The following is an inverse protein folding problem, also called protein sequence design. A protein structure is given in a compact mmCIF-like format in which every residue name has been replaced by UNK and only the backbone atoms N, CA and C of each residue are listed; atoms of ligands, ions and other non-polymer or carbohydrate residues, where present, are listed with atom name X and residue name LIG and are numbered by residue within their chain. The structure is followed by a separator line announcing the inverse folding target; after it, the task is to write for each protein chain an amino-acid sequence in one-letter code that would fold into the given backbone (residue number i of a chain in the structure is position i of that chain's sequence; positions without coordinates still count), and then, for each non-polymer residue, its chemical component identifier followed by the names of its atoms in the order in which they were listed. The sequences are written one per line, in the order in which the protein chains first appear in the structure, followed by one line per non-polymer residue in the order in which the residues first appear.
data_IF_087658011951
#
_entry.id   IF_087658011951
#
_cell.length_a   1.000
_cell.length_b   1.000
_cell.length_c   1.000
_cell.angle_alpha   90.00
_cell.angle_beta   90.00
_cell.angle_gamma   90.00
#
_symmetry.space_group_name_H-M   'P 1'
#
loop_
_entity.id
_entity.type
_entity.pdbx_description
1 polymer ?
#
# COMPACT_ATOMS: atom_id res chain seq x y z
N UNK A 1 -14.53 -21.63 -1.15
CA UNK A 1 -14.60 -22.24 -2.29
C UNK A 1 -13.23 -22.73 -2.58
N UNK A 2 -12.71 -21.19 -3.90
CA UNK A 2 -11.68 -21.33 -4.32
C UNK A 2 -10.22 -20.55 -3.56
N UNK A 3 -10.30 -20.29 -2.18
CA UNK A 3 -9.11 -19.98 -1.78
C UNK A 3 -7.92 -20.75 -1.70
N UNK A 4 -8.32 -22.26 -1.37
CA UNK A 4 -7.58 -23.06 -1.56
C UNK A 4 -6.67 -23.21 -2.93
N UNK A 5 -7.64 -23.12 -3.91
CA UNK A 5 -6.48 -23.12 -5.44
C UNK A 5 -5.08 -21.60 -5.06
N UNK A 6 -6.25 -21.05 -4.69
CA UNK A 6 -4.89 -20.03 -4.91
C UNK A 6 -3.98 -20.09 -3.94
N UNK A 7 -3.95 -20.98 -3.16
CA UNK A 7 -3.05 -21.05 -1.95
C UNK A 7 -1.98 -22.13 -2.88
N UNK A 8 -2.17 -22.94 -3.54
CA UNK A 8 -1.56 -23.74 -4.16
C UNK A 8 -0.69 -22.77 -5.53
N UNK A 9 -1.64 -22.13 -5.94
CA UNK A 9 -0.69 -21.71 -6.74
C UNK A 9 0.16 -20.94 -6.44
N UNK A 10 -0.05 -19.84 -5.56
CA UNK A 10 1.33 -19.06 -4.80
C UNK A 10 1.99 -20.39 -4.36
N UNK A 11 2.23 -21.36 -4.13
CA UNK A 11 2.70 -22.63 -3.19
C UNK A 11 3.99 -22.79 -4.58
N UNK A 12 3.18 -22.76 -5.58
CA UNK A 12 3.86 -23.64 -6.88
C UNK A 12 4.65 -22.38 -7.55
N UNK A 13 4.23 -21.25 -7.21
CA UNK A 13 5.64 -20.02 -7.34
C UNK A 13 6.49 -20.02 -6.91
N UNK A 14 6.46 -20.25 -5.33
CA UNK A 14 7.72 -20.32 -4.66
C UNK A 14 8.48 -21.68 -4.81
N UNK A 15 7.95 -22.60 -5.10
CA UNK A 15 8.75 -23.73 -5.23
C UNK A 15 9.41 -23.44 -6.86
N UNK A 16 8.89 -23.21 -7.84
CA UNK A 16 9.70 -22.76 -8.60
C UNK A 16 10.94 -21.86 -8.68
N UNK A 17 10.78 -20.94 -7.71
CA UNK A 17 12.20 -19.86 -7.24
C UNK A 17 13.01 -20.80 -6.61
N UNK A 18 12.87 -21.89 -5.65
CA UNK A 18 13.90 -22.41 -4.86
C UNK A 18 14.39 -23.52 -5.88
N UNK A 19 13.95 -23.67 -7.25
CA UNK A 19 14.27 -25.30 -7.89
C UNK A 19 15.03 -24.61 -9.13
N UNK A 20 15.49 -22.83 -8.88
CA UNK A 20 17.23 -22.54 -9.66
C UNK A 20 18.21 -22.20 -8.80
N UNK A 21 18.57 -23.05 -8.09
CA UNK A 21 19.96 -23.51 -7.30
C UNK A 21 20.31 -24.82 -7.49
N UNK A 22 20.76 -25.48 -9.14
CA UNK A 22 21.13 -26.42 -9.72
C UNK A 22 22.30 -25.69 -10.27
N UNK A 23 23.56 -26.48 -9.48
CA UNK A 23 24.74 -26.28 -10.02
C UNK A 23 25.87 -25.30 -9.98
N UNK A 24 26.10 -25.28 -8.54
CA UNK A 24 28.16 -25.94 -9.04
C UNK A 24 28.81 -24.75 -9.86
N UNK A 25 29.86 -24.37 -9.41
CA UNK A 25 31.14 -24.78 -9.83
C UNK A 25 31.96 -23.91 -8.79
N UNK A 26 32.58 -24.62 -8.04
CA UNK A 26 34.00 -24.29 -7.56
C UNK A 26 34.37 -23.25 -8.22
N UNK A 27 34.65 -22.30 -7.69
CA UNK A 27 35.73 -21.55 -8.01
C UNK A 27 35.81 -21.07 -6.69
N UNK A 28 37.53 -20.90 -6.20
CA UNK A 28 37.60 -20.21 -4.75
C UNK A 28 38.23 -18.75 -6.00
N UNK A 29 37.22 -17.83 -5.81
CA UNK A 29 38.30 -16.06 -6.10
C UNK A 29 37.70 -15.29 -4.77
N UNK A 30 38.81 -15.40 -4.28
CA UNK A 30 38.94 -13.72 -3.35
C UNK A 30 38.26 -12.88 -3.15
N UNK A 31 38.36 -13.13 -2.05
CA UNK A 31 37.41 -12.02 -0.90
C UNK A 31 38.11 -10.32 -1.52
N UNK A 32 36.91 -10.15 -2.40
CA UNK A 32 36.66 -8.15 -2.39
C UNK A 32 35.94 -8.07 -1.26
N UNK A 33 36.56 -7.77 -0.02
CA UNK A 33 36.06 -7.00 0.45
C UNK A 33 35.11 -5.86 -0.23
N UNK A 34 33.79 -6.19 -0.29
CA UNK A 34 32.63 -4.67 -0.92
C UNK A 34 31.58 -4.75 0.04
N UNK A 35 32.13 -3.89 1.01
CA UNK A 35 31.35 -3.00 2.01
C UNK A 35 29.57 -2.93 1.42
N UNK A 36 28.84 -2.27 2.45
CA UNK A 36 27.65 -2.38 2.64
C UNK A 36 26.15 -2.68 2.33
N UNK A 37 25.66 -3.06 2.01
CA UNK A 37 24.44 -3.21 2.25
C UNK A 37 23.67 -2.36 2.01
N UNK A 38 23.79 -1.22 0.55
CA UNK A 38 22.47 -0.59 0.35
C UNK A 38 21.61 -1.66 0.34
N UNK A 39 20.75 -1.71 0.98
CA UNK A 39 19.42 -1.92 1.05
C UNK A 39 18.86 -1.07 -0.13
N UNK A 40 18.46 -1.87 -1.32
CA UNK A 40 17.84 -1.54 -2.18
C UNK A 40 16.28 -1.95 -1.89
N UNK A 41 15.96 0.21 -1.09
CA UNK A 41 14.82 0.43 -1.03
C UNK A 41 14.11 -0.04 -2.14
N UNK A 42 13.51 -1.03 -2.42
CA UNK A 42 12.25 -1.39 -3.67
C UNK A 42 11.71 0.18 -3.60
N UNK A 43 12.75 1.59 -4.13
CA UNK A 43 11.75 2.56 -4.83
C UNK A 43 10.93 1.61 -6.11
N UNK A 44 9.72 1.42 -5.39
CA UNK A 44 8.47 1.93 -6.11
C UNK A 44 8.32 2.88 -6.82
N UNK A 45 8.84 3.14 -8.00
CA UNK A 45 8.85 4.10 -8.97
C UNK A 45 7.74 4.42 -9.31
N UNK A 46 7.05 5.00 -8.06
CA UNK A 46 5.62 5.59 -8.61
C UNK A 46 5.96 6.75 -8.87
N UNK A 47 5.92 7.21 -10.35
CA UNK A 47 5.85 8.10 -11.33
C UNK A 47 5.22 9.19 -10.48
N UNK A 48 6.46 10.39 -10.25
CA UNK A 48 5.58 11.43 -9.74
C UNK A 48 4.62 11.89 -10.76
N UNK A 49 3.63 11.39 -10.23
CA UNK A 49 1.94 12.64 -10.87
C UNK A 49 2.39 13.57 -9.84
N UNK A 50 1.73 14.64 -10.99
CA UNK A 50 1.94 16.00 -9.65
C UNK A 50 0.40 16.10 -9.28
N UNK A 51 0.85 15.72 -7.79
CA UNK A 51 -0.10 15.38 -6.92
C UNK A 51 0.45 15.17 -5.09
N UNK A 52 -0.49 15.55 -4.33
CA UNK A 52 -0.35 15.88 -2.75
C UNK A 52 -1.07 14.37 -2.65
N UNK A 53 -0.10 13.53 -2.34
CA UNK A 53 -0.69 12.10 -1.47
C UNK A 53 -1.03 12.40 0.32
N UNK A 54 -1.76 11.83 0.66
CA UNK A 54 -2.51 11.71 1.89
C UNK A 54 -2.63 10.08 2.44
N UNK A 55 -1.59 10.02 3.43
CA UNK A 55 -0.82 8.77 3.88
C UNK A 55 -2.01 8.65 5.05
N UNK A 56 -2.10 7.08 5.62
CA UNK A 56 -2.22 6.46 6.31
C UNK A 56 -1.84 7.03 7.81
N UNK A 57 -2.11 7.47 8.67
CA UNK A 57 -1.59 8.11 10.66
C UNK A 57 -1.64 6.56 10.79
N UNK A 58 -2.38 5.60 10.66
CA UNK A 58 -2.25 4.78 11.67
C UNK A 58 -2.59 3.14 10.54
N UNK A 59 -1.83 1.81 11.18
CA UNK A 59 -2.38 0.86 10.96
C UNK A 59 -4.06 0.53 11.06
N UNK A 60 -4.65 -0.15 9.81
CA UNK A 60 -6.46 -1.04 10.20
C UNK A 60 -6.64 -1.11 8.70
N UNK A 61 -7.74 -1.09 8.98
CA UNK A 61 -8.78 -1.38 7.94
C UNK A 61 -9.57 0.17 7.37
N UNK A 62 -9.23 0.66 6.07
CA UNK A 62 -10.09 1.76 5.54
C UNK A 62 -11.16 1.52 5.23
N UNK A 63 -12.16 2.44 5.52
CA UNK A 63 -13.60 2.67 4.65
C UNK A 63 -13.71 3.70 4.46
N UNK A 64 -14.45 4.08 3.21
CA UNK A 64 -15.07 5.27 2.74
C UNK A 64 -16.21 5.98 3.02
N UNK A 65 -16.95 4.91 3.78
CA UNK A 65 -18.13 5.74 4.59
C UNK A 65 -17.55 5.15 5.96
N UNK A 66 -19.09 5.72 6.66
CA UNK A 66 -19.23 5.71 7.87
C UNK A 66 -19.83 4.36 8.64
N UNK A 67 -20.74 4.33 7.67
CA UNK A 67 -21.30 2.91 7.60
C UNK A 67 -21.93 1.82 6.62
N UNK A 68 -21.71 0.84 6.49
CA UNK A 68 -22.60 0.31 4.88
C UNK A 68 -23.57 1.36 4.54
N UNK A 69 -23.35 1.51 3.33
CA UNK A 69 -24.85 1.79 2.12
C UNK A 69 -24.66 3.65 2.74
N UNK A 70 -24.11 3.92 3.78
CA UNK A 70 -23.86 5.73 3.52
C UNK A 70 -23.27 6.67 2.99
N UNK A 71 -22.95 7.83 2.81
CA UNK A 71 -22.94 8.56 1.36
C UNK A 71 -21.33 8.80 1.89
N UNK A 72 -20.30 8.34 0.83
CA UNK A 72 -18.60 7.96 1.11
C UNK A 72 -18.71 9.53 1.04
N UNK A 73 -17.22 9.73 1.57
CA UNK A 73 -16.49 11.11 2.25
C UNK A 73 -16.07 11.76 1.32
N UNK A 74 -15.47 11.23 0.56
CA UNK A 74 -14.91 11.53 -0.79
C UNK A 74 -15.59 11.02 -1.96
N UNK A 75 -15.07 11.79 -3.13
CA UNK A 75 -15.26 10.90 -4.69
C UNK A 75 -14.55 11.50 -5.26
N UNK A 76 -14.22 10.79 -6.59
CA UNK A 76 -13.05 11.26 -7.57
C UNK A 76 -13.76 12.55 -7.57
N UNK A 77 -12.72 13.98 -7.78
CA UNK A 77 -13.36 14.99 -8.48
C UNK A 77 -14.24 16.30 -7.24
N UNK A 78 -13.87 15.33 -6.67
CA UNK A 78 -14.59 16.42 -5.30
C UNK A 78 -13.31 17.43 -4.73
N UNK A 79 -13.43 18.52 -4.53
CA UNK A 79 -13.01 19.44 -3.63
C UNK A 79 -13.21 19.03 -2.55
N UNK A 80 -12.08 19.13 -1.77
CA UNK A 80 -11.96 18.96 -0.47
C UNK A 80 -10.66 19.81 0.06
N UNK A 81 -10.85 20.46 1.56
CA UNK A 81 -9.66 20.98 2.66
C UNK A 81 -9.12 20.61 3.31
N UNK A 82 -7.77 20.99 3.79
CA UNK A 82 -7.13 20.78 5.24
C UNK A 82 -7.87 20.55 6.17
N UNK A 83 -8.05 19.31 6.78
CA UNK A 83 -9.11 18.76 8.26
C UNK A 83 -10.11 17.91 7.54
N UNK A 84 -10.91 18.41 6.48
CA UNK A 84 -12.11 17.32 6.44
C UNK A 84 -11.98 16.08 6.26
N UNK A 85 -12.63 14.82 6.90
CA UNK A 85 -12.20 14.06 6.93
C UNK A 85 -12.42 12.88 5.34
N UNK A 86 -11.41 12.09 5.08
CA UNK A 86 -11.60 11.74 3.96
C UNK A 86 -12.19 10.21 3.79
N UNK A 87 -11.46 9.38 5.20
CA UNK A 87 -11.79 8.16 5.07
C UNK A 87 -11.98 7.84 6.29
N UNK A 88 -12.04 6.79 7.05
CA UNK A 88 -12.16 6.10 8.49
C UNK A 88 -11.66 4.58 8.26
N UNK A 89 -10.27 4.81 9.29
CA UNK A 89 -9.41 3.57 9.25
C UNK A 89 -9.81 2.85 10.69
N UNK A 90 -10.61 1.78 10.43
CA UNK A 90 -10.43 1.21 11.83
C UNK A 90 -9.79 0.39 12.31
N UNK A 91 -9.07 0.44 13.71
CA UNK A 91 -7.89 0.07 14.24
C UNK A 91 -8.32 -0.61 15.52
N UNK A 92 -8.19 -1.65 16.29
CA UNK A 92 -8.63 -2.06 17.66
C UNK A 92 -9.80 -2.11 17.50
N UNK A 93 -10.89 -1.77 16.94
CA UNK A 93 -12.20 -1.50 17.47
C UNK A 93 -12.55 -0.14 17.41
N UNK A 94 -11.67 0.66 16.77
CA UNK A 94 -11.69 1.94 17.02
C UNK A 94 -12.03 2.58 15.79
N UNK A 95 -12.77 3.61 15.83
CA UNK A 95 -12.75 4.50 14.08
C UNK A 95 -12.10 5.85 14.24
N UNK A 96 -11.36 5.27 13.40
CA UNK A 96 -10.36 7.13 13.10
C UNK A 96 -10.43 7.92 12.23
N UNK A 97 -11.02 8.87 12.25
CA UNK A 97 -10.67 9.89 11.51
C UNK A 97 -9.90 10.22 10.77
N UNK A 98 -9.57 9.94 9.12
CA UNK A 98 -7.92 10.27 8.49
C UNK A 98 -8.55 12.10 8.09
N UNK A 99 -7.94 12.85 8.44
CA UNK A 99 -8.13 14.28 7.74
C UNK A 99 -7.49 14.40 6.73
N UNK A 100 -7.60 15.18 5.79
CA UNK A 100 -6.67 15.79 4.27
C UNK A 100 -5.65 16.70 5.24
N UNK A 101 -4.18 16.00 4.56
CA UNK A 101 -2.96 17.13 4.91
C UNK A 101 -3.29 18.50 4.20
N UNK A 102 -4.20 18.50 3.34
CA UNK A 102 -3.94 19.83 2.22
C UNK A 102 -5.17 19.93 2.01
N UNK A 103 -5.40 21.14 1.16
CA UNK A 103 -6.72 21.53 0.26
C UNK A 103 -6.10 20.72 -1.29
N UNK A 104 -7.39 20.66 -1.72
CA UNK A 104 -6.81 19.88 -3.29
C UNK A 104 -8.48 19.36 -4.00
N UNK A 105 -8.31 18.63 -4.81
CA UNK A 105 -9.40 18.54 -5.29
C UNK A 105 -9.00 16.25 -5.72
N UNK A 106 -9.40 15.57 -5.30
CA UNK A 106 -9.54 14.19 -5.55
C UNK A 106 -9.16 14.00 -7.15
N UNK A 107 -8.26 13.21 -7.30
CA UNK A 107 -7.00 12.91 -8.28
C UNK A 107 -8.00 11.44 -8.50
N UNK A 108 -7.50 10.61 -7.19
CA UNK A 108 -7.57 9.45 -6.95
C UNK A 108 -7.49 8.91 -5.80
N UNK A 109 -8.48 7.55 -5.81
CA UNK A 109 -8.28 7.02 -4.52
C UNK A 109 -7.98 5.97 -4.69
N UNK A 110 -6.56 5.52 -3.73
CA UNK A 110 -5.59 4.42 -4.28
C UNK A 110 -6.02 3.13 -3.32
N UNK A 111 -7.26 3.23 -2.27
CA UNK A 111 -7.61 2.52 -1.32
C UNK A 111 -8.89 2.09 -1.60
N UNK A 112 -9.51 0.61 -1.69
CA UNK A 112 -10.80 0.64 -1.45
C UNK A 112 -11.10 0.46 -0.60
N UNK A 113 -12.84 0.31 -0.67
CA UNK A 113 -13.45 0.69 0.84
C UNK A 113 -13.23 -1.54 1.39
N UNK A 114 -13.23 -1.11 2.39
CA UNK A 114 -12.80 -2.07 3.41
C UNK A 114 -11.71 -3.00 3.11
N UNK A 115 -10.46 -1.82 2.51
CA UNK A 115 -8.89 -2.46 2.55
C UNK A 115 -8.05 -2.35 3.84
N UNK A 116 -7.81 -3.42 4.04
CA UNK A 116 -6.16 -3.32 5.25
C UNK A 116 -4.93 -2.19 4.45
N UNK A 117 -5.04 -1.35 5.43
CA UNK A 117 -3.80 -0.55 5.20
C UNK A 117 -2.54 -0.13 6.17
N UNK A 118 -1.67 0.07 6.18
CA UNK A 118 -0.38 0.36 6.94
C UNK A 118 -0.05 1.92 6.99
N UNK A 119 0.47 2.01 8.24
CA UNK A 119 1.39 3.27 8.38
C UNK A 119 1.85 4.25 6.76
N UNK A 120 1.74 5.07 7.00
CA UNK A 120 2.11 5.84 5.97
C UNK A 120 1.69 5.30 4.24
N UNK A 121 1.13 4.44 4.11
CA UNK A 121 0.44 4.01 2.87
C UNK A 121 -0.21 5.21 2.47
N UNK A 122 -0.47 4.94 1.02
CA UNK A 122 -1.32 6.14 0.37
C UNK A 122 -2.38 5.75 0.22
N UNK A 123 -3.40 6.88 0.55
CA UNK A 123 -4.64 6.64 0.87
C UNK A 123 -5.48 7.20 -0.47
N UNK A 124 -5.40 8.56 -0.74
CA UNK A 124 -5.49 9.58 -2.24
C UNK A 124 -4.99 10.18 -2.60
N UNK A 125 -4.64 10.46 -3.74
CA UNK A 125 -4.05 11.63 -4.34
C UNK A 125 -4.60 12.72 -4.78
N UNK A 126 -4.19 13.85 -4.40
CA UNK A 126 -5.05 14.93 -4.45
C UNK A 126 -4.31 16.11 -5.66
N UNK A 127 -4.98 17.00 -6.71
CA UNK A 127 -4.54 17.48 -7.33
C UNK A 127 -5.07 19.14 -6.99
#
# INVERSE_FOLDING_TARGET
FNLTEIEITEKDTKIKVSKNTGSNINQPSMVAYNSPNEKSISENNQSIKNGIEVTSPIIGTAYHAPEPGAKKFIEVGKKIKKGDTIMIVEAMKTMNHVPSSSDGVVKEICIDDGQPVEFGQTLIVLE
#
